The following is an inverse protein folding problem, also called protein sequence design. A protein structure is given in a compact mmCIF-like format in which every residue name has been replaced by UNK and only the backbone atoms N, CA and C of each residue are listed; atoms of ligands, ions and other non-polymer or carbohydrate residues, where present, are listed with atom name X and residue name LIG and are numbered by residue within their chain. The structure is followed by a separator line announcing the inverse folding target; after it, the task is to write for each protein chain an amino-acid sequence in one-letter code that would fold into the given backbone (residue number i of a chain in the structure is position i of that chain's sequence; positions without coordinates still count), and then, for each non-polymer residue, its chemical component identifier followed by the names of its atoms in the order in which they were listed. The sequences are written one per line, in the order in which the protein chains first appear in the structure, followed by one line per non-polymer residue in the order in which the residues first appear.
data_IF_765472170392
#
_entry.id   IF_765472170392
#
_cell.length_a   1.000
_cell.length_b   1.000
_cell.length_c   1.000
_cell.angle_alpha   90.00
_cell.angle_beta   90.00
_cell.angle_gamma   90.00
#
_symmetry.space_group_name_H-M   'P 1'
#
loop_
_entity.id
_entity.type
_entity.pdbx_description
1 polymer ?
#
# COMPACT_ATOMS: atom_id res chain seq x y z
N UNK A 1 -8.76 -8.65 -3.07
CA UNK A 1 -9.02 -8.20 -1.56
C UNK A 1 -8.68 -8.52 -0.42
N UNK A 2 -8.23 -8.10 0.43
CA UNK A 2 -7.46 -9.12 1.73
C UNK A 2 -8.24 -9.48 2.61
N UNK A 3 -8.17 -10.40 2.96
CA UNK A 3 -9.12 -11.15 4.11
C UNK A 3 -8.43 -11.09 5.65
N UNK A 4 -7.10 -11.67 5.42
CA UNK A 4 -6.23 -11.09 6.31
C UNK A 4 -4.43 -11.85 6.22
N UNK A 5 -4.09 -11.29 7.28
CA UNK A 5 -3.00 -11.23 6.99
C UNK A 5 -1.98 -11.20 8.29
N UNK A 6 -0.98 -12.33 8.70
CA UNK A 6 -0.27 -13.23 9.35
C UNK A 6 1.25 -13.17 9.67
N UNK A 7 1.62 -12.45 10.54
CA UNK A 7 3.38 -12.62 10.71
C UNK A 7 3.98 -13.14 12.01
N UNK A 8 4.75 -13.85 12.00
CA UNK A 8 5.58 -14.30 13.24
C UNK A 8 7.14 -14.21 13.36
N UNK A 9 7.14 -14.35 14.55
CA UNK A 9 8.84 -14.13 14.14
C UNK A 9 9.77 -13.11 13.64
N UNK A 10 9.26 -12.08 13.69
CA UNK A 10 9.65 -10.72 12.66
C UNK A 10 9.33 -9.67 13.81
N UNK A 11 10.79 -8.58 13.78
CA UNK A 11 10.83 -7.60 14.16
C UNK A 11 10.40 -7.70 15.72
N UNK A 12 9.33 -7.17 16.05
CA UNK A 12 8.67 -7.07 17.07
C UNK A 12 7.76 -8.33 17.57
N UNK A 13 7.11 -8.71 16.36
CA UNK A 13 6.08 -10.03 16.62
C UNK A 13 7.21 -11.40 17.01
N UNK A 14 7.16 -11.87 18.37
CA UNK A 14 7.62 -13.19 18.56
C UNK A 14 6.84 -14.30 18.30
N UNK A 15 5.36 -13.90 18.42
CA UNK A 15 4.42 -15.32 18.24
C UNK A 15 3.68 -14.34 16.69
N UNK A 16 2.83 -15.82 16.21
CA UNK A 16 1.95 -15.09 15.36
C UNK A 16 1.13 -14.19 15.91
N UNK A 17 0.93 -13.27 14.77
CA UNK A 17 -0.42 -12.50 14.63
C UNK A 17 -1.07 -12.15 13.59
N UNK A 18 -2.37 -12.01 13.90
CA UNK A 18 -3.19 -12.05 12.74
C UNK A 18 -3.76 -10.55 12.74
N UNK A 19 -3.85 -9.68 11.57
CA UNK A 19 -5.10 -8.76 10.99
C UNK A 19 -5.74 -9.40 10.54
N UNK A 20 -7.23 -9.51 10.71
CA UNK A 20 -8.30 -9.93 9.94
C UNK A 20 -9.33 -8.60 9.19
N UNK A 21 -9.89 -8.72 8.34
CA UNK A 21 -10.66 -8.05 7.61
C UNK A 21 -12.07 -8.46 7.87
N UNK A 22 -12.43 -9.64 8.50
CA UNK A 22 -13.63 -10.68 8.57
C UNK A 22 -14.25 -9.35 9.42
N UNK A 23 -15.76 -8.91 8.90
CA UNK A 23 -16.31 -8.13 9.56
C UNK A 23 -17.05 -8.91 11.09
N UNK A 24 -16.89 -8.47 12.02
CA UNK A 24 -18.15 -9.35 13.02
C UNK A 24 -18.88 -9.49 12.63
N UNK A 25 -19.74 -10.81 13.52
CA UNK A 25 -21.11 -10.86 13.28
C UNK A 25 -22.66 -9.68 13.69
N UNK A 26 -21.69 -9.36 14.84
CA UNK A 26 -22.35 -8.17 16.14
C UNK A 26 -21.88 -6.58 15.25
N UNK A 27 -23.29 -6.24 14.99
CA UNK A 27 -23.18 -5.04 14.97
C UNK A 27 -22.62 -3.63 15.50
N UNK A 28 -22.24 -2.47 14.96
CA UNK A 28 -21.38 -1.81 16.24
C UNK A 28 -22.07 -0.83 17.06
N UNK A 29 -23.67 -1.38 16.19
CA UNK A 29 -24.63 -0.04 16.86
C UNK A 29 -25.02 0.54 16.23
N UNK A 30 -24.22 1.07 15.21
CA UNK A 30 -24.42 2.15 14.27
C UNK A 30 -24.95 1.70 12.45
N UNK A 31 -26.22 1.97 12.23
CA UNK A 31 -26.73 1.39 11.17
C UNK A 31 -26.16 1.91 9.91
N UNK A 32 -26.04 2.80 10.30
CA UNK A 32 -25.20 3.86 8.95
C UNK A 32 -23.53 2.43 8.39
N UNK A 33 -22.65 2.62 9.48
CA UNK A 33 -21.38 1.89 9.70
C UNK A 33 -21.55 0.94 9.29
N UNK A 34 -23.08 -0.02 9.96
CA UNK A 34 -22.85 -1.39 9.79
C UNK A 34 -23.22 -1.87 8.25
N UNK A 35 -23.68 -1.10 7.79
CA UNK A 35 -24.30 -0.97 5.89
C UNK A 35 -23.26 -0.79 5.09
N UNK A 36 -22.79 0.12 5.46
CA UNK A 36 -21.68 1.37 4.47
C UNK A 36 -20.11 0.65 4.59
N UNK A 37 -19.88 0.27 5.43
CA UNK A 37 -18.43 -0.13 5.53
C UNK A 37 -18.25 -1.62 6.02
N UNK A 38 -18.98 -2.37 4.96
CA UNK A 38 -18.92 -3.81 4.71
C UNK A 38 -18.97 -3.87 3.73
N UNK A 39 -18.88 -5.07 2.72
CA UNK A 39 -18.81 -5.65 1.59
C UNK A 39 -18.94 -7.13 1.83
N UNK A 40 -20.46 -8.03 1.34
CA UNK A 40 -20.36 -9.28 1.34
C UNK A 40 -19.64 -9.90 0.27
N UNK A 41 -18.62 -10.83 0.87
CA UNK A 41 -17.86 -12.48 -0.11
C UNK A 41 -18.58 -13.28 -0.38
N UNK A 42 -19.35 -13.31 0.61
CA UNK A 42 -20.16 -14.70 0.19
C UNK A 42 -21.43 -15.05 1.31
N UNK A 43 -22.53 -15.75 1.29
CA UNK A 43 -23.26 -16.20 2.29
C UNK A 43 -22.70 -16.36 3.91
N UNK A 44 -21.67 -16.98 4.00
CA UNK A 44 -20.55 -16.80 5.12
C UNK A 44 -19.85 -15.85 6.04
N UNK A 45 -19.38 -14.67 5.51
CA UNK A 45 -18.68 -13.72 6.31
C UNK A 45 -19.04 -12.17 5.01
N UNK A 46 -18.77 -11.35 5.42
CA UNK A 46 -18.46 -9.92 5.11
C UNK A 46 -17.14 -9.59 5.36
N UNK A 47 -16.19 -8.38 4.59
CA UNK A 47 -15.23 -7.62 4.44
C UNK A 47 -15.23 -6.59 4.74
N UNK A 48 -14.68 -5.80 5.92
CA UNK A 48 -14.37 -4.12 6.40
C UNK A 48 -13.85 -3.56 4.98
N UNK A 49 -14.23 -2.44 4.89
CA UNK A 49 -13.86 -1.54 3.39
C UNK A 49 -12.55 -1.08 4.06
N UNK A 50 -12.36 -0.17 5.55
CA UNK A 50 -11.43 -0.21 6.40
C UNK A 50 -11.31 -0.62 7.40
N UNK A 51 -9.89 -0.26 7.86
CA UNK A 51 -9.94 -0.44 9.51
C UNK A 51 -8.24 0.13 10.08
N UNK A 52 -8.79 0.66 11.17
CA UNK A 52 -8.07 1.11 11.69
C UNK A 52 -7.15 0.29 12.88
N UNK A 53 -5.35 0.96 12.94
CA UNK A 53 -4.71 0.10 14.22
C UNK A 53 -4.50 1.15 15.28
N UNK A 54 -4.68 1.59 16.37
CA UNK A 54 -4.63 2.06 16.87
C UNK A 54 -3.81 1.18 18.48
N UNK A 55 -2.76 1.93 19.10
CA UNK A 55 -1.94 1.14 20.15
C UNK A 55 -0.70 1.83 20.67
N UNK A 56 -0.31 2.07 21.62
CA UNK A 56 0.84 2.57 22.32
C UNK A 56 2.08 2.76 21.40
N UNK A 57 3.14 3.79 21.63
CA UNK A 57 4.19 4.10 21.33
C UNK A 57 4.86 2.29 21.29
N UNK A 58 6.23 2.24 19.45
CA UNK A 58 6.64 0.77 20.31
C UNK A 58 5.43 -0.52 20.18
N UNK A 59 4.32 -0.45 20.28
CA UNK A 59 3.38 -1.73 20.08
C UNK A 59 3.77 -2.27 18.59
N UNK A 60 4.15 -2.11 17.89
CA UNK A 60 4.80 -2.92 16.96
C UNK A 60 3.76 -2.69 15.61
N UNK A 61 3.00 -1.67 15.85
CA UNK A 61 1.84 -1.17 14.34
C UNK A 61 2.62 -0.76 12.82
N UNK A 62 3.62 0.18 12.75
CA UNK A 62 4.80 0.08 12.20
C UNK A 62 5.79 -1.00 11.61
N UNK A 63 5.48 -2.00 12.40
CA UNK A 63 5.93 -3.28 12.05
C UNK A 63 5.44 -4.57 11.40
N UNK A 64 4.14 -4.21 11.66
CA UNK A 64 3.24 -5.25 10.82
C UNK A 64 3.31 -4.75 9.05
N UNK A 65 3.04 -3.19 9.32
CA UNK A 65 3.66 -2.46 7.85
C UNK A 65 4.53 -2.86 6.98
N UNK A 66 5.49 -2.62 7.26
CA UNK A 66 6.89 -3.17 7.09
C UNK A 66 6.80 -4.97 7.14
N UNK A 67 5.98 -5.47 7.63
CA UNK A 67 6.03 -7.48 7.84
C UNK A 67 5.20 -7.41 5.96
N UNK A 68 4.40 -6.99 5.76
CA UNK A 68 3.30 -6.81 5.27
C UNK A 68 3.87 -6.03 3.51
N UNK A 69 4.81 -5.38 3.84
CA UNK A 69 5.34 -4.59 2.90
C UNK A 69 6.70 -5.80 2.30
N UNK A 70 7.58 -5.90 3.60
CA UNK A 70 8.58 -6.99 3.24
C UNK A 70 7.99 -8.39 2.34
N UNK A 71 6.66 -9.02 2.78
CA UNK A 71 6.13 -9.70 1.73
C UNK A 71 5.27 -9.59 0.56
N UNK A 72 5.40 -8.57 0.51
CA UNK A 72 5.26 -7.96 -1.11
C UNK A 72 6.24 -7.75 -1.88
N UNK A 73 7.32 -7.07 -1.52
CA UNK A 73 8.66 -7.11 -1.87
C UNK A 73 9.20 -8.46 -2.27
N UNK A 74 9.37 -9.26 -1.02
CA UNK A 74 9.81 -10.43 -1.70
C UNK A 74 9.19 -11.56 -2.60
N UNK A 75 7.88 -11.51 -2.50
CA UNK A 75 6.87 -12.01 -3.59
C UNK A 75 7.00 -11.43 -4.64
N UNK A 76 6.99 -9.88 -5.35
CA UNK A 76 7.60 -9.75 -6.50
C UNK A 76 9.19 -9.87 -6.99
N UNK A 77 10.44 -10.03 -5.75
CA UNK A 77 11.44 -9.65 -6.59
C UNK A 77 12.21 -11.32 -5.77
N UNK A 78 11.78 -12.48 -5.13
CA UNK A 78 12.37 -12.88 -4.88
C UNK A 78 13.18 -14.30 -6.19
N UNK A 79 12.71 -13.84 -7.47
CA UNK A 79 12.86 -14.69 -8.58
C UNK A 79 14.15 -14.19 -8.75
N UNK A 80 14.63 -12.81 -8.80
CA UNK A 80 16.18 -12.01 -9.19
C UNK A 80 17.19 -12.10 -8.27
N UNK A 81 16.75 -12.51 -7.18
CA UNK A 81 17.88 -13.00 -6.33
C UNK A 81 18.75 -13.76 -6.95
N UNK A 82 20.30 -13.79 -6.76
CA UNK A 82 21.47 -14.54 -7.15
C UNK A 82 21.46 -15.74 -5.78
N UNK A 83 22.17 -16.58 -6.16
CA UNK A 83 22.17 -17.85 -5.05
C UNK A 83 22.98 -17.51 -3.62
N UNK A 84 23.74 -16.62 -3.67
CA UNK A 84 24.45 -16.01 -2.51
C UNK A 84 23.37 -14.53 -2.03
N UNK A 85 22.60 -13.98 -2.74
CA UNK A 85 22.20 -13.52 -1.51
C UNK A 85 21.45 -13.60 -0.82
N UNK A 86 21.40 -12.71 0.34
CA UNK A 86 20.46 -13.36 1.50
C UNK A 86 19.31 -12.07 1.32
N UNK A 87 18.00 -12.83 1.51
CA UNK A 87 16.84 -12.56 2.04
C UNK A 87 16.76 -11.47 3.46
N UNK A 88 16.43 -10.31 2.73
CA UNK A 88 16.32 -8.84 4.12
C UNK A 88 15.04 -9.34 4.72
N UNK A 89 15.21 -10.23 5.64
CA UNK A 89 14.05 -10.47 7.33
C UNK A 89 15.19 -10.79 7.81
N UNK A 90 14.51 -9.85 8.98
CA UNK A 90 14.74 -9.69 10.60
C UNK A 90 13.83 -10.36 11.07
N UNK A 91 14.50 -11.70 12.09
CA UNK A 91 13.66 -12.06 12.61
C UNK A 91 13.14 -11.69 14.08
N UNK A 92 12.76 -12.17 15.01
CA UNK A 92 12.35 -11.14 16.55
C UNK A 92 13.72 -11.64 17.49
N UNK A 93 14.38 -10.84 17.22
CA UNK A 93 15.55 -10.79 18.12
C UNK A 93 15.96 -10.83 19.80
N UNK A 94 14.76 -10.60 20.23
CA UNK A 94 14.80 -10.12 22.17
C UNK A 94 14.71 -11.94 22.25
N UNK A 95 14.82 -13.08 21.83
CA UNK A 95 14.85 -13.97 22.44
C UNK A 95 15.54 -14.78 21.62
N UNK A 96 16.27 -15.52 22.08
CA UNK A 96 17.79 -16.45 22.25
C UNK A 96 17.16 -18.02 21.05
N UNK A 97 15.75 -18.33 21.23
CA UNK A 97 15.28 -19.36 20.54
C UNK A 97 14.33 -18.79 18.83
N UNK A 98 14.26 -18.05 19.28
CA UNK A 98 13.95 -17.08 17.83
C UNK A 98 14.62 -16.42 16.64
N UNK A 99 16.02 -16.08 17.03
CA UNK A 99 16.83 -15.58 16.17
C UNK A 99 17.49 -16.96 14.79
N UNK A 100 17.21 -17.88 15.28
CA UNK A 100 17.53 -18.76 14.41
C UNK A 100 16.33 -19.65 13.77
N UNK A 101 15.45 -19.40 14.29
CA UNK A 101 13.84 -19.61 13.78
C UNK A 101 13.53 -18.98 12.78
N UNK A 102 12.63 -19.45 11.58
CA UNK A 102 12.60 -18.64 10.39
C UNK A 102 10.99 -17.84 10.83
N UNK A 103 10.92 -16.86 9.88
CA UNK A 103 9.91 -15.91 9.93
C UNK A 103 8.74 -16.73 8.94
N UNK A 104 7.74 -16.05 9.96
CA UNK A 104 6.32 -17.08 9.27
C UNK A 104 5.38 -15.63 8.53
N UNK A 105 5.00 -15.11 7.24
CA UNK A 105 4.26 -15.22 7.13
C UNK A 105 3.11 -15.65 6.25
N UNK A 106 2.07 -15.31 6.40
CA UNK A 106 0.72 -15.88 5.02
C UNK A 106 -0.01 -14.31 4.93
N UNK A 107 -0.36 -14.71 4.38
CA UNK A 107 -1.88 -13.87 3.09
C UNK A 107 -2.87 -14.34 3.12
N UNK A 108 -4.22 -14.15 3.11
CA UNK A 108 -5.45 -14.86 3.04
C UNK A 108 -6.01 -13.47 2.23
N UNK A 109 -6.47 -13.66 0.76
CA UNK A 109 -7.33 -12.80 0.16
C UNK A 109 -7.66 -13.42 -0.95
N UNK A 110 -8.83 -12.70 -1.63
CA UNK A 110 -9.83 -12.88 -2.62
C UNK A 110 -9.31 -12.39 -4.05
N UNK A 111 -9.52 -13.29 -5.12
CA UNK A 111 -8.81 -12.99 -6.33
C UNK A 111 -9.87 -13.53 -7.33
N UNK A 112 -10.59 -13.13 -8.50
CA UNK A 112 -11.43 -13.55 -9.31
C UNK A 112 -12.77 -14.88 -8.62
N UNK A 113 -13.27 -14.08 -7.50
CA UNK A 113 -14.21 -15.13 -6.91
C UNK A 113 -13.67 -16.27 -6.38
N UNK A 114 -12.44 -16.51 -5.69
CA UNK A 114 -11.94 -17.18 -5.05
C UNK A 114 -11.14 -16.59 -4.01
N UNK A 115 -10.99 -17.80 -2.95
CA UNK A 115 -10.58 -17.21 -2.04
C UNK A 115 -8.95 -18.32 -1.94
N UNK A 116 -7.66 -17.61 -1.85
CA UNK A 116 -6.22 -17.65 -1.71
C UNK A 116 -5.83 -17.58 -0.71
N UNK A 117 -4.93 -18.41 0.00
CA UNK A 117 -4.08 -18.78 1.23
C UNK A 117 -2.67 -18.91 0.77
N UNK A 118 -2.03 -17.89 0.73
CA UNK A 118 -0.81 -18.13 0.25
C UNK A 118 0.65 -17.81 1.47
N UNK A 119 1.40 -18.40 1.91
CA UNK A 119 2.35 -18.22 2.70
C UNK A 119 3.49 -18.64 2.98
N UNK A 120 5.08 -18.61 3.83
CA UNK A 120 5.94 -19.00 3.26
C UNK A 120 6.82 -18.58 4.98
N UNK A 121 7.76 -19.48 4.82
CA UNK A 121 8.35 -19.11 6.42
C UNK A 121 10.02 -19.09 5.38
N UNK A 122 10.60 -17.93 6.25
CA UNK A 122 11.80 -17.83 5.50
C UNK A 122 13.14 -17.59 6.78
N UNK A 123 14.17 -17.77 6.34
CA UNK A 123 15.33 -17.33 6.97
C UNK A 123 16.12 -16.19 6.24
N UNK A 124 17.41 -15.53 6.77
CA UNK A 124 18.06 -14.88 6.11
C UNK A 124 18.71 -15.61 4.74
N UNK A 125 19.16 -16.69 4.66
CA UNK A 125 19.36 -18.12 3.69
C UNK A 125 18.94 -18.86 2.92
N UNK A 126 17.56 -18.50 3.39
CA UNK A 126 16.56 -19.78 2.57
C UNK A 126 15.23 -19.42 2.45
N UNK A 127 14.48 -19.96 1.77
CA UNK A 127 13.15 -20.60 1.91
C UNK A 127 12.69 -21.70 2.40
N UNK A 128 12.38 -21.87 3.86
CA UNK A 128 12.02 -23.09 4.28
C UNK A 128 11.00 -23.64 4.06
N UNK A 129 10.04 -23.10 4.37
CA UNK A 129 8.71 -23.83 3.69
C UNK A 129 7.62 -22.50 2.68
N UNK A 130 6.99 -23.04 2.04
CA UNK A 130 6.19 -22.20 1.29
C UNK A 130 4.74 -23.24 0.62
N UNK A 131 3.81 -21.63 0.55
CA UNK A 131 2.45 -22.85 0.21
C UNK A 131 1.51 -21.82 -0.34
N UNK A 132 0.64 -22.29 -1.40
CA UNK A 132 -0.53 -21.90 -2.21
C UNK A 132 -2.00 -23.23 -1.99
N UNK A 133 -2.29 -22.32 -1.16
CA UNK A 133 -4.02 -23.17 -1.44
C UNK A 133 -4.98 -22.07 -2.10
N UNK A 134 -5.78 -22.76 -2.87
CA UNK A 134 -7.48 -22.42 -3.60
C UNK A 134 -8.55 -22.77 -2.98
N UNK A 135 -9.75 -21.96 -2.62
CA UNK A 135 -10.74 -21.97 -1.88
C UNK A 135 -11.68 -21.69 -3.39
N UNK A 136 -11.79 -22.22 -4.88
CA UNK A 136 -12.71 -22.15 -5.31
C UNK A 136 -14.60 -21.56 -5.01
N UNK A 137 -15.29 -22.25 -3.68
CA UNK A 137 -16.53 -22.22 -2.95
C UNK A 137 -16.15 -22.35 -1.70
N UNK A 138 -16.28 -23.83 -1.37
CA UNK A 138 -15.80 -24.67 -0.09
C UNK A 138 -15.44 -25.72 0.14
N UNK A 139 -14.43 -26.31 -0.81
CA UNK A 139 -13.16 -26.91 -0.71
C UNK A 139 -12.02 -26.47 -0.71
N UNK A 140 -11.10 -26.25 -0.15
CA UNK A 140 -9.74 -26.12 -0.47
C UNK A 140 -9.03 -26.81 -1.00
N UNK A 141 -8.33 -26.74 -1.71
CA UNK A 141 -7.46 -27.29 -2.44
C UNK A 141 -5.59 -27.10 -2.55
N UNK A 142 -4.88 -27.63 -2.50
CA UNK A 142 -3.75 -27.74 -2.38
C UNK A 142 -3.15 -27.56 -4.08
N UNK A 143 -2.60 -26.00 -4.31
CA UNK A 143 -1.49 -25.49 -5.52
C UNK A 143 -0.48 -26.15 -5.27
N UNK A 144 0.33 -25.87 -4.17
CA UNK A 144 1.75 -26.45 -4.11
C UNK A 144 1.78 -26.47 -2.58
N UNK A 145 2.85 -27.27 -2.53
CA UNK A 145 3.78 -27.40 -1.20
C UNK A 145 4.89 -27.13 -1.25
N UNK A 146 5.80 -26.62 -0.62
CA UNK A 146 7.35 -26.64 -0.65
C UNK A 146 7.43 -26.66 0.58
N UNK A 147 8.71 -27.56 1.06
CA UNK A 147 8.99 -28.12 2.44
C UNK A 147 10.68 -28.09 2.09
N UNK A 148 11.36 -27.11 2.34
CA UNK A 148 13.12 -26.70 2.14
C UNK A 148 13.26 -27.57 0.56
N UNK A 149 13.77 -27.89 -0.25
CA UNK A 149 13.99 -28.12 -1.18
C UNK A 149 13.01 -29.18 -2.18
N UNK A 150 11.90 -29.70 -1.33
CA UNK A 150 10.89 -30.44 -1.97
C UNK A 150 9.20 -29.72 -1.96
N UNK A 151 9.43 -29.90 -3.44
CA UNK A 151 8.32 -28.80 -4.03
C UNK A 151 7.42 -30.26 -4.55
N UNK A 152 6.31 -29.93 -4.26
CA UNK A 152 5.11 -30.51 -4.39
C UNK A 152 4.22 -29.64 -5.30
N UNK A 153 3.43 -30.03 -6.33
CA UNK A 153 2.40 -28.95 -7.13
C UNK A 153 1.63 -29.74 -8.05
N UNK A 154 0.45 -29.11 -8.19
CA UNK A 154 -0.75 -29.73 -8.64
C UNK A 154 -0.67 -29.46 -10.41
N UNK A 155 -1.40 -29.88 -10.94
CA UNK A 155 -1.92 -29.45 -12.78
C UNK A 155 -1.58 -28.19 -13.21
N UNK A 156 -2.23 -27.25 -12.00
CA UNK A 156 -2.44 -25.83 -12.43
C UNK A 156 -1.22 -25.14 -12.78
N UNK A 157 0.18 -25.45 -11.91
CA UNK A 157 1.64 -25.56 -12.42
C UNK A 157 2.39 -25.98 -13.67
N UNK A 158 1.44 -25.21 -14.61
CA UNK A 158 2.43 -25.68 -16.42
C UNK A 158 3.84 -26.51 -16.14
N UNK A 159 4.53 -26.95 -16.51
CA UNK A 159 5.53 -27.21 -16.72
C UNK A 159 6.47 -27.37 -14.72
N UNK A 160 6.05 -27.98 -13.90
CA UNK A 160 6.38 -27.46 -12.78
C UNK A 160 7.86 -28.61 -12.24
N UNK A 161 8.02 -29.35 -13.22
CA UNK A 161 9.26 -30.01 -12.83
C UNK A 161 10.19 -29.87 -13.19
N UNK A 162 10.23 -28.58 -14.33
CA UNK A 162 11.35 -27.80 -14.79
C UNK A 162 11.39 -26.44 -13.65
N UNK A 163 10.59 -25.87 -13.84
CA UNK A 163 10.28 -24.96 -12.42
C UNK A 163 11.13 -25.09 -10.79
N UNK A 164 10.61 -26.70 -10.48
CA UNK A 164 11.14 -27.36 -9.41
C UNK A 164 12.77 -27.38 -9.22
N UNK A 165 13.02 -27.77 -10.40
CA UNK A 165 15.18 -27.92 -10.66
C UNK A 165 15.63 -26.90 -10.88
N UNK A 166 14.87 -25.65 -11.33
CA UNK A 166 15.57 -24.23 -11.48
C UNK A 166 15.18 -22.94 -10.06
N UNK A 167 14.35 -23.98 -8.81
CA UNK A 167 14.08 -23.13 -7.99
C UNK A 167 15.20 -22.74 -7.35
N UNK A 168 15.53 -21.87 -6.84
CA UNK A 168 17.34 -21.17 -5.79
C UNK A 168 16.11 -21.55 -3.93
N UNK A 169 17.32 -21.92 -3.28
CA UNK A 169 17.14 -21.93 -1.94
C UNK A 169 16.27 -20.56 -1.18
N UNK A 170 17.33 -19.69 -2.16
CA UNK A 170 16.19 -18.13 -1.41
C UNK A 170 15.50 -17.89 -2.20
N UNK A 171 14.53 -18.26 -3.25
CA UNK A 171 13.55 -17.82 -4.10
C UNK A 171 12.17 -18.64 -3.78
N UNK A 172 11.57 -17.79 -4.05
CA UNK A 172 9.89 -18.09 -3.66
C UNK A 172 9.46 -18.77 -5.05
N UNK A 173 8.71 -20.18 -5.19
CA UNK A 173 8.42 -21.07 -5.58
C UNK A 173 7.40 -19.99 -7.34
N UNK A 174 6.36 -19.57 -6.16
CA UNK A 174 5.58 -18.68 -6.84
C UNK A 174 5.86 -17.59 -7.61
N UNK A 175 7.46 -16.72 -7.34
CA UNK A 175 7.69 -15.97 -7.82
C UNK A 175 8.33 -16.39 -9.10
N UNK A 176 9.00 -17.55 -8.87
CA UNK A 176 10.00 -18.51 -10.42
C UNK A 176 8.63 -18.56 -10.92
N UNK A 177 7.45 -19.00 -10.94
CA UNK A 177 6.15 -19.78 -11.58
C UNK A 177 5.81 -18.86 -12.43
N UNK A 178 6.14 -17.26 -11.91
CA UNK A 178 5.15 -16.07 -12.54
C UNK A 178 6.18 -15.56 -13.36
N UNK A 179 7.59 -15.85 -13.05
CA UNK A 179 8.88 -15.85 -14.03
C UNK A 179 8.41 -15.95 -15.46
N UNK A 180 8.31 -17.62 -15.42
CA UNK A 180 8.05 -18.35 -16.44
C UNK A 180 6.43 -18.23 -17.33
N UNK A 181 6.02 -17.46 -16.70
CA UNK A 181 4.53 -16.78 -17.15
C UNK A 181 3.41 -17.94 -17.20
N UNK A 182 3.65 -18.89 -15.86
CA UNK A 182 2.41 -19.59 -15.55
C UNK A 182 1.42 -18.58 -15.34
N UNK A 183 0.08 -18.75 -15.74
CA UNK A 183 -1.23 -17.52 -15.78
C UNK A 183 -1.60 -17.60 -14.08
N UNK A 184 -1.84 -18.69 -13.84
CA UNK A 184 -1.87 -18.77 -12.16
C UNK A 184 -1.50 -17.80 -11.07
N UNK A 185 0.08 -18.08 -11.26
CA UNK A 185 1.31 -17.54 -10.57
C UNK A 185 1.72 -15.88 -10.94
N UNK A 186 1.24 -15.59 -12.00
CA UNK A 186 1.45 -13.99 -12.88
C UNK A 186 -0.08 -13.21 -12.06
N UNK A 187 -1.35 -14.19 -12.16
CA UNK A 187 -2.31 -13.41 -11.23
C UNK A 187 -2.00 -13.45 -9.94
N UNK A 188 -1.51 -14.02 -9.34
CA UNK A 188 -1.19 -14.09 -7.70
C UNK A 188 -0.21 -13.24 -7.68
N UNK A 189 0.97 -13.14 -7.91
CA UNK A 189 1.46 -12.06 -7.96
C UNK A 189 1.16 -11.02 -8.48
N UNK A 190 0.66 -10.53 -9.57
CA UNK A 190 0.35 -9.17 -9.87
C UNK A 190 -1.11 -8.78 -8.62
N UNK A 191 -1.82 -9.20 -7.90
CA UNK A 191 -2.76 -9.03 -7.10
C UNK A 191 -1.64 -8.36 -5.88
N UNK A 192 -0.15 -8.89 -5.79
CA UNK A 192 0.82 -8.42 -4.59
C UNK A 192 0.73 -7.08 -5.25
N UNK A 193 1.67 -6.87 -6.71
CA UNK A 193 1.65 -5.50 -7.22
C UNK A 193 0.74 -4.34 -6.73
N UNK A 194 -0.59 -4.61 -6.72
CA UNK A 194 -1.54 -3.92 -6.53
C UNK A 194 -1.64 -3.65 -5.30
N UNK A 195 -0.67 -3.60 -4.15
CA UNK A 195 -0.72 -3.55 -2.91
C UNK A 195 -0.11 -2.12 -2.74
N UNK A 196 -0.62 -1.44 -2.38
CA UNK A 196 -0.60 0.23 -2.36
C UNK A 196 0.31 -0.05 -0.74
N UNK A 197 1.52 0.57 -0.51
CA UNK A 197 1.90 0.61 0.71
C UNK A 197 2.72 2.23 1.09
N UNK A 198 2.04 3.57 1.53
CA UNK A 198 2.64 4.35 1.64
C UNK A 198 3.13 4.63 3.68
N UNK A 199 3.80 5.79 3.37
CA UNK A 199 3.98 6.69 4.47
C UNK A 199 3.23 8.03 5.22
N UNK A 200 2.31 8.25 5.62
CA UNK A 200 1.89 9.50 5.93
C UNK A 200 2.98 10.88 6.14
N UNK A 201 4.28 10.24 6.44
CA UNK A 201 5.08 10.81 7.02
C UNK A 201 5.72 11.51 5.36
N UNK A 202 5.95 10.68 4.41
CA UNK A 202 6.50 10.89 3.27
C UNK A 202 5.94 12.31 2.54
N UNK A 203 5.49 13.17 3.17
CA UNK A 203 4.37 14.23 1.99
C UNK A 203 5.13 14.89 0.57
N UNK A 204 6.26 15.04 0.85
CA UNK A 204 6.89 15.53 -0.66
C UNK A 204 6.95 14.11 -1.43
N UNK A 205 6.62 13.04 -1.48
CA UNK A 205 7.14 11.63 -1.94
C UNK A 205 5.38 11.53 -2.91
N UNK A 206 4.99 11.68 -1.65
CA UNK A 206 3.49 11.34 -2.09
C UNK A 206 2.72 12.59 -2.79
N UNK A 207 2.99 14.02 -2.49
CA UNK A 207 2.96 15.26 -3.61
C UNK A 207 3.50 14.70 -4.78
N UNK A 208 4.45 14.53 -4.89
CA UNK A 208 4.99 14.47 -6.29
C UNK A 208 4.38 13.41 -7.06
N UNK A 209 4.23 12.08 -6.60
CA UNK A 209 3.08 11.06 -7.52
C UNK A 209 1.51 11.37 -7.57
N UNK A 210 1.39 12.77 -6.68
CA UNK A 210 0.18 12.57 -6.68
C UNK A 210 -0.20 13.87 -7.96
N UNK A 211 0.69 14.73 -8.23
CA UNK A 211 0.84 15.68 -8.64
C UNK A 211 1.18 15.31 -10.47
N UNK A 212 2.23 13.85 -10.39
CA UNK A 212 2.09 13.36 -11.41
C UNK A 212 1.06 12.60 -12.51
N UNK A 213 0.04 11.82 -11.34
CA UNK A 213 -1.56 11.42 -11.73
C UNK A 213 -2.03 12.15 -11.94
N UNK A 214 -2.60 13.55 -11.92
CA UNK A 214 -2.83 14.43 -11.74
C UNK A 214 -2.72 15.34 -13.21
N UNK A 215 -1.41 15.35 -13.84
CA UNK A 215 -1.22 15.86 -14.57
C UNK A 215 -1.33 15.32 -15.75
N UNK A 216 -2.68 16.12 -16.65
CA UNK A 216 -3.31 16.13 -17.75
C UNK A 216 -4.75 15.51 -17.50
N UNK A 217 -5.06 14.82 -16.35
CA UNK A 217 -6.12 14.27 -15.67
C UNK A 217 -7.28 15.20 -14.50
N UNK A 218 -7.98 15.83 -15.76
CA UNK A 218 -9.14 16.78 -15.01
C UNK A 218 -10.28 16.16 -14.18
N UNK A 219 -10.42 15.17 -14.79
CA UNK A 219 -11.71 14.21 -14.06
C UNK A 219 -11.01 13.75 -12.56
N UNK A 220 -9.27 13.23 -12.34
CA UNK A 220 -8.79 13.17 -10.93
C UNK A 220 -8.63 14.68 -10.06
N UNK A 221 -8.18 15.48 -11.16
CA UNK A 221 -8.43 16.68 -10.17
C UNK A 221 -9.78 17.45 -10.01
N UNK A 222 -10.90 17.37 -10.17
CA UNK A 222 -12.14 17.55 -9.76
C UNK A 222 -12.13 16.65 -8.41
N UNK A 223 -11.96 15.33 -8.45
CA UNK A 223 -12.30 14.31 -7.74
C UNK A 223 -11.51 14.45 -6.09
N UNK A 224 -10.39 15.02 -6.51
CA UNK A 224 -9.03 15.60 -5.39
C UNK A 224 -9.78 16.94 -4.67
N UNK A 225 -10.34 17.38 -5.83
CA UNK A 225 -10.63 18.93 -5.52
C UNK A 225 -12.20 18.71 -4.21
N UNK A 226 -13.20 17.75 -4.82
CA UNK A 226 -14.42 17.14 -4.09
C UNK A 226 -13.44 16.65 -2.65
N UNK A 227 -12.98 15.56 -2.45
CA UNK A 227 -12.30 15.43 -1.60
C UNK A 227 -11.73 16.12 -0.63
N UNK A 228 -10.75 17.36 -0.42
CA UNK A 228 -10.26 18.13 -0.08
C UNK A 228 -11.38 18.69 0.54
N UNK A 229 -12.30 19.23 -0.58
CA UNK A 229 -13.26 20.07 0.44
C UNK A 229 -14.47 19.58 1.13
N UNK A 230 -14.53 18.00 1.37
CA UNK A 230 -15.39 17.26 1.89
C UNK A 230 -14.25 16.94 3.55
N UNK A 231 -13.04 16.53 3.54
CA UNK A 231 -12.21 16.65 4.49
C UNK A 231 -11.82 17.59 5.40
N UNK A 232 -11.57 18.95 4.70
CA UNK A 232 -11.33 20.26 4.99
C UNK A 232 -12.49 21.06 5.15
N UNK A 233 -13.25 20.66 6.57
CA UNK A 233 -14.75 21.63 7.41
C UNK A 233 -14.25 22.99 7.26
N UNK A 234 -12.98 23.28 6.89
CA UNK A 234 -12.65 25.15 7.03
C UNK A 234 -12.75 25.64 5.35
N UNK A 235 -12.40 24.92 4.23
CA UNK A 235 -12.52 24.98 3.03
C UNK A 235 -13.27 24.71 1.96
N UNK A 236 -14.63 25.52 1.89
CA UNK A 236 -15.72 24.89 0.89
C UNK A 236 -15.43 25.20 -0.35
N UNK A 237 -14.60 25.84 -0.58
CA UNK A 237 -14.19 26.60 -2.04
C UNK A 237 -12.83 26.73 -2.37
N UNK A 238 -11.91 25.69 -2.23
CA UNK A 238 -10.94 25.03 -2.77
C UNK A 238 -11.14 24.84 -4.51
N UNK A 239 -10.30 25.48 -5.18
CA UNK A 239 -10.31 25.33 -6.67
C UNK A 239 -8.73 24.87 -6.45
N UNK A 240 -8.16 23.74 -7.37
CA UNK A 240 -6.60 23.19 -7.78
C UNK A 240 -6.40 23.84 -9.05
N UNK A 241 -5.26 24.25 -9.36
CA UNK A 241 -4.69 24.89 -10.62
C UNK A 241 -3.46 24.08 -10.86
N UNK A 242 -3.18 23.68 -11.26
CA UNK A 242 -1.82 22.92 -11.54
C UNK A 242 -0.89 23.65 -12.60
N UNK A 243 -0.39 24.36 -12.19
CA UNK A 243 0.76 25.10 -13.46
C UNK A 243 1.97 24.10 -13.76
N UNK A 244 2.17 23.85 -15.01
CA UNK A 244 3.44 23.60 -15.03
C UNK A 244 4.31 24.66 -15.50
N UNK A 245 5.42 25.20 -14.65
CA UNK A 245 6.62 26.18 -15.10
C UNK A 245 7.69 25.69 -15.58
N UNK A 246 8.04 26.37 -16.72
CA UNK A 246 9.72 26.00 -17.18
C UNK A 246 10.68 26.79 -15.96
N UNK A 247 11.18 26.08 -15.05
CA UNK A 247 11.96 26.82 -14.32
C UNK A 247 13.37 26.29 -14.09
N UNK A 248 14.67 27.27 -14.96
CA UNK A 248 16.03 27.37 -14.92
C UNK A 248 16.47 26.89 -13.87
N UNK A 249 17.41 25.85 -13.80
CA UNK A 249 18.08 25.06 -12.97
C UNK A 249 18.70 25.87 -11.93
N UNK A 250 19.04 27.46 -11.86
CA UNK A 250 19.70 28.21 -11.06
C UNK A 250 18.66 28.46 -10.34
N UNK A 251 17.09 28.48 -9.87
CA UNK A 251 16.27 29.25 -9.46
C UNK A 251 15.86 28.14 -8.04
N UNK A 252 16.77 26.89 -8.18
CA UNK A 252 15.88 25.94 -7.06
C UNK A 252 16.62 25.84 -5.61
N UNK A 253 15.97 26.26 -4.72
CA UNK A 253 16.88 26.15 -3.17
C UNK A 253 17.62 24.89 -3.27
N UNK A 254 18.77 25.09 -2.86
CA UNK A 254 19.75 24.25 -2.43
C UNK A 254 19.59 22.93 -1.77
N UNK A 255 18.77 23.28 -0.44
CA UNK A 255 18.18 22.21 0.52
C UNK A 255 17.44 21.07 -0.01
N UNK A 256 17.12 20.77 -1.62
CA UNK A 256 16.04 19.72 -2.23
C UNK A 256 16.74 18.05 -1.47
N UNK A 257 16.01 17.39 -0.97
CA UNK A 257 16.21 16.07 -0.81
C UNK A 257 16.49 15.56 -1.91
N UNK A 258 17.87 14.23 -1.94
CA UNK A 258 18.22 13.79 -3.29
C UNK A 258 17.28 13.03 -3.62
N UNK A 259 16.08 12.79 -3.25
CA UNK A 259 15.11 11.60 -3.63
C UNK A 259 14.60 12.29 -4.44
N UNK A 260 14.01 13.54 -4.44
CA UNK A 260 13.47 14.62 -5.52
C UNK A 260 14.11 14.88 -6.62
N UNK A 261 16.18 14.96 -6.27
CA UNK A 261 17.02 15.38 -7.17
C UNK A 261 16.79 14.43 -8.17
N UNK A 262 16.80 13.24 -7.66
CA UNK A 262 16.91 12.22 -9.20
C UNK A 262 15.16 11.47 -9.74
N UNK A 263 14.25 11.96 -9.27
CA UNK A 263 13.15 11.58 -10.12
C UNK A 263 13.31 12.89 -10.85
N UNK A 264 13.74 14.20 -10.60
CA UNK A 264 14.24 15.40 -11.44
C UNK A 264 14.98 14.91 -12.77
N UNK A 265 15.96 14.20 -12.17
CA UNK A 265 17.05 13.81 -13.20
C UNK A 265 17.06 12.50 -14.10
N UNK A 266 16.37 11.81 -13.99
CA UNK A 266 15.63 11.00 -15.48
C UNK A 266 15.65 10.99 -16.23
N UNK A 267 14.52 12.64 -16.69
CA UNK A 267 13.39 13.07 -17.78
C UNK A 267 14.43 13.91 -18.31
N UNK A 268 14.91 13.30 -19.39
CA UNK A 268 15.75 13.35 -20.73
C UNK A 268 15.53 15.00 -21.27
N UNK A 269 15.94 16.01 -21.22
CA UNK A 269 16.30 17.50 -21.75
C UNK A 269 15.72 18.74 -20.93
N UNK A 270 17.23 19.38 -20.96
CA UNK A 270 16.68 20.30 -20.74
C UNK A 270 15.84 21.68 -20.06
N UNK A 271 14.62 20.92 -20.04
CA UNK A 271 13.22 21.63 -19.35
C UNK A 271 12.86 20.95 -18.19
N UNK A 272 13.08 21.20 -16.85
CA UNK A 272 12.22 21.39 -15.59
C UNK A 272 11.16 22.15 -15.78
N UNK A 273 10.19 21.20 -15.49
CA UNK A 273 8.42 21.74 -15.35
C UNK A 273 8.57 21.67 -13.53
N UNK A 274 8.62 23.08 -12.47
CA UNK A 274 7.93 22.87 -11.55
C UNK A 274 6.69 23.18 -11.71
N UNK A 275 5.77 22.02 -10.95
CA UNK A 275 4.49 22.30 -10.78
C UNK A 275 3.91 23.33 -9.71
N UNK A 276 3.41 24.45 -9.98
CA UNK A 276 3.00 25.06 -9.07
C UNK A 276 1.50 24.86 -8.45
N UNK A 277 0.96 24.34 -7.86
CA UNK A 277 -0.63 24.45 -7.24
C UNK A 277 -0.96 25.91 -6.81
N UNK A 278 -1.72 26.00 -7.60
CA UNK A 278 -2.99 27.51 -6.79
C UNK A 278 -4.21 26.79 -5.94
N UNK A 279 -4.31 27.73 -5.11
CA UNK A 279 -5.63 27.39 -4.26
C UNK A 279 -6.37 28.84 -4.19
N UNK A 280 -7.81 28.41 -4.13
CA UNK A 280 -8.38 29.96 -4.49
C UNK A 280 -9.39 29.55 -3.06
N UNK A 281 -9.62 31.45 -2.65
CA UNK A 281 -9.67 31.24 -1.31
C UNK A 281 -11.17 32.71 -1.61
N UNK A 282 -12.46 32.65 -0.94
CA UNK A 282 -12.94 33.80 -1.54
C UNK A 282 -12.70 34.65 -0.18
N UNK A 283 -12.94 36.31 -0.57
CA UNK A 283 -11.99 37.57 -0.09
C UNK A 283 -13.37 38.04 0.51
N UNK A 284 -13.45 38.67 1.79
CA UNK A 284 -14.84 39.67 1.84
C UNK A 284 -14.64 40.30 2.68
N UNK A 285 -15.60 41.63 2.61
CA UNK A 285 -15.35 42.87 3.22
C UNK A 285 -15.83 43.12 4.52
N UNK A 286 -15.48 44.22 4.85
CA UNK A 286 -15.86 44.25 6.31
C UNK A 286 -17.53 44.07 6.70
N UNK A 287 -18.25 43.99 5.77
CA UNK A 287 -19.53 43.68 5.75
C UNK A 287 -20.10 41.73 5.74
N UNK A 288 -19.08 41.36 5.48
CA UNK A 288 -19.15 39.47 5.46
C UNK A 288 -19.38 39.11 3.85
N UNK A 289 -19.24 40.11 2.89
CA UNK A 289 -20.16 40.05 1.79
C UNK A 289 -18.48 39.24 0.75
N UNK A 290 -19.04 38.13 -0.22
CA UNK A 290 -17.54 37.59 -1.35
C UNK A 290 -17.39 39.12 -1.99
N UNK A 291 -16.14 39.44 -1.95
CA UNK A 291 -16.12 40.00 -3.34
C UNK A 291 -15.25 40.08 -4.82
N UNK A 292 -14.12 38.80 -4.68
CA UNK A 292 -12.96 38.13 -5.00
C UNK A 292 -12.74 36.97 -4.87
N UNK A 293 -11.70 36.12 -5.38
CA UNK A 293 -11.24 35.13 -5.20
C UNK A 293 -9.75 35.74 -4.69
N UNK A 294 -9.08 35.35 -4.05
CA UNK A 294 -7.39 35.32 -3.36
C UNK A 294 -6.95 34.04 -3.73
N UNK A 295 -5.87 34.51 -4.34
CA UNK A 295 -5.49 33.39 -4.87
C UNK A 295 -3.99 32.97 -4.16
N UNK A 296 -3.87 31.80 -3.40
CA UNK A 296 -2.48 31.14 -2.82
C UNK A 296 -1.48 30.38 -3.50
N UNK A 297 -0.66 30.18 -2.83
CA UNK A 297 0.48 29.33 -3.20
C UNK A 297 0.43 27.76 -2.36
N UNK A 298 0.19 26.38 -2.92
CA UNK A 298 -0.29 25.78 -1.96
C UNK A 298 0.58 25.02 -0.69
N UNK A 299 2.31 25.40 -1.40
CA UNK A 299 3.60 25.25 -1.01
C UNK A 299 3.54 26.09 0.36
N UNK A 300 3.41 27.27 0.00
CA UNK A 300 4.35 28.45 1.17
C UNK A 300 2.92 28.99 2.02
N UNK A 301 1.72 29.12 1.45
CA UNK A 301 0.36 29.92 2.53
C UNK A 301 -0.55 28.58 3.12
N UNK A 302 -0.91 27.31 2.52
CA UNK A 302 -1.04 26.34 3.06
C UNK A 302 -0.88 25.72 3.90
N UNK A 303 -2.09 25.43 5.21
CA UNK A 303 -1.84 24.26 6.62
C UNK A 303 -0.76 22.94 5.84
N UNK A 304 -0.21 22.12 6.69
CA UNK A 304 0.44 21.13 6.49
C UNK A 304 -0.25 19.62 6.13
N UNK A 305 -1.84 20.44 7.00
CA UNK A 305 -3.15 19.24 7.13
C UNK A 305 -3.56 19.32 5.53
N UNK A 306 -3.52 20.12 4.77
CA UNK A 306 -4.53 20.29 3.76
C UNK A 306 -3.15 19.79 2.17
N UNK A 307 -1.89 20.13 2.60
CA UNK A 307 -0.75 19.90 1.85
C UNK A 307 -1.10 18.17 1.60
N UNK A 308 -1.09 17.66 2.98
CA UNK A 308 -0.95 15.86 3.64
C UNK A 308 -1.95 15.61 2.61
N UNK A 309 -3.53 15.99 2.81
CA UNK A 309 -4.63 15.18 2.06
C UNK A 309 -4.37 15.35 0.59
N UNK A 310 -4.04 16.55 -0.24
CA UNK A 310 -3.55 16.48 -1.23
C UNK A 310 -2.56 15.22 -1.82
N UNK A 311 -1.71 15.42 -0.87
CA UNK A 311 -0.49 14.42 -0.90
C UNK A 311 -0.90 12.80 -1.05
N UNK A 312 -2.15 12.48 -0.37
CA UNK A 312 -2.52 11.21 -0.39
C UNK A 312 -3.63 11.11 -0.97
N UNK A 313 -4.26 11.90 -2.02
CA UNK A 313 -5.52 12.07 -2.36
C UNK A 313 -5.76 11.45 -4.02
N UNK A 314 -4.58 11.71 -4.39
CA UNK A 314 -4.33 10.27 -5.36
C UNK A 314 -4.41 8.59 -5.43
N UNK A 315 -3.18 8.40 -4.08
CA UNK A 315 -3.06 7.32 -4.12
C UNK A 315 -4.49 6.39 -3.24
N UNK A 316 -5.11 7.60 -2.52
CA UNK A 316 -6.99 6.81 -1.88
C UNK A 316 -7.79 6.89 -3.29
N UNK A 317 -7.44 7.52 -4.23
CA UNK A 317 -8.68 7.81 -5.07
C UNK A 317 -8.41 6.40 -5.97
N UNK A 318 -6.86 6.48 -6.62
CA UNK A 318 -6.48 5.42 -7.22
C UNK A 318 -6.64 3.92 -6.94
N UNK A 319 -6.49 3.36 -5.50
CA UNK A 319 -6.99 2.58 -4.69
C UNK A 319 -8.55 2.37 -4.88
N UNK A 320 -9.51 3.21 -4.43
CA UNK A 320 -11.02 3.17 -4.57
C UNK A 320 -11.40 2.75 -5.86
N UNK A 321 -10.53 3.79 -6.76
CA UNK A 321 -11.51 2.98 -8.31
C UNK A 321 -11.21 2.08 -8.42
N UNK A 322 -9.49 1.31 -8.47
CA UNK A 322 -9.19 0.01 -8.82
C UNK A 322 -10.23 -1.33 -7.74
N UNK A 323 -10.17 -0.46 -6.51
CA UNK A 323 -10.49 -1.87 -5.53
C UNK A 323 -9.44 -2.51 -4.98
N UNK A 324 -8.37 -1.41 -4.79
CA UNK A 324 -7.36 -2.13 -4.55
C UNK A 324 -6.86 -2.10 -3.02
N UNK A 325 -6.20 -2.73 -2.19
CA UNK A 325 -5.27 -2.16 -0.75
C UNK A 325 -4.45 -1.03 -0.91
N UNK A 326 -4.93 -0.34 -0.29
CA UNK A 326 -3.84 0.81 0.58
C UNK A 326 -3.66 0.68 2.00
N UNK A 327 -2.13 0.71 2.28
CA UNK A 327 -2.27 0.67 3.55
C UNK A 327 -1.35 1.69 3.93
N UNK A 328 -1.90 2.67 5.26
CA UNK A 328 -1.26 3.79 5.06
C UNK A 328 -0.57 3.82 6.69
N UNK A 329 0.71 3.91 7.05
CA UNK A 329 1.11 4.19 7.83
C UNK A 329 1.42 5.64 8.99
N UNK A 330 1.36 6.23 9.87
CA UNK A 330 0.87 7.41 10.28
C UNK A 330 -0.02 8.45 9.35
N UNK A 331 -1.23 7.69 9.34
CA UNK A 331 -2.57 8.41 8.76
C UNK A 331 -2.83 9.96 9.34
N UNK A 332 -2.90 9.61 10.81
CA UNK A 332 -3.18 11.08 11.64
C UNK A 332 -2.28 12.17 12.02
N UNK A 333 -0.87 11.64 11.57
CA UNK A 333 0.77 12.61 11.32
C UNK A 333 0.30 13.92 11.37
N UNK A 334 0.00 14.67 11.37
CA UNK A 334 -0.20 16.42 11.12
C UNK A 334 -1.27 16.84 10.38
N UNK A 335 -2.46 15.52 10.75
CA UNK A 335 -3.72 16.02 10.19
C UNK A 335 -4.29 16.57 11.42
N UNK A 336 -5.22 17.78 11.68
CA UNK A 336 -6.04 17.83 12.58
C UNK A 336 -7.06 16.39 12.79
N UNK A 337 -7.12 16.28 14.62
CA UNK A 337 -7.94 15.07 14.80
C UNK A 337 -9.26 15.14 14.09
N UNK A 338 -9.91 15.91 13.87
CA UNK A 338 -11.19 16.06 13.16
C UNK A 338 -11.49 15.90 11.34
N UNK A 339 -10.27 15.65 10.74
CA UNK A 339 -9.80 15.59 9.41
C UNK A 339 -9.58 14.23 9.51
N UNK A 340 -8.92 13.33 10.45
CA UNK A 340 -8.75 12.05 10.50
C UNK A 340 -9.95 10.93 10.68
N UNK A 341 -10.95 11.95 11.77
CA UNK A 341 -12.09 10.91 11.50
C UNK A 341 -13.06 10.92 10.27
N UNK A 342 -13.11 11.91 9.38
CA UNK A 342 -13.63 12.36 8.06
C UNK A 342 -12.94 11.58 6.93
N UNK A 343 -11.97 10.71 7.02
CA UNK A 343 -11.05 9.61 6.20
C UNK A 343 -11.44 8.69 6.47
#
# INVERSE_FOLDING_TARGET
MLIGFSVGNYRSFKDVVTLSMVAAEDACGNDELDKNNVFKVNQQFSLLKSAAIYGANASGKSNLILAFNFMRRFVMNSAKLQITDKIDVEPFRLSTENVDKPSFFEVVFQLKNKTYRYGFEVTQKRVVSEWLFCTPRSRETKIFNRQGDKIEYSKNIEQGNILRGLTKKNTLFLSLAAQFNNSLAVEIVSWFSHLGVVSGLDVELLKAITLEHLSNRQDLIDDVTKLIKKLDLSIDNLNLEIESRKISLDSLPQDLPDVVRNIISHSSGEIKSATIIKTYHPKYDSTGKMIELEIFDMDNHESDGTKKILALSAPILDTLQRGEVLVIDELDARLHPLMTRNI
#
